data_IF_533705447045
#
_entry.id   IF_533705447045
#
_cell.length_a   1.000
_cell.length_b   1.000
_cell.length_c   1.000
_cell.angle_alpha   90.00
_cell.angle_beta   90.00
_cell.angle_gamma   90.00
#
_symmetry.space_group_name_H-M   'P 1'
#
loop_
_entity.id
_entity.type
_entity.pdbx_description
1 polymer ?
#
# COMPACT_ATOMS: atom_id res chain seq x y z
N UNK A 1 -11.71 6.58 -10.95
CA UNK A 1 -11.28 7.86 -10.21
C UNK A 1 -12.16 9.16 -9.33
N UNK A 2 -12.42 9.71 -9.90
CA UNK A 2 -13.72 10.57 -9.70
C UNK A 2 -14.96 10.19 -8.63
N UNK A 3 -14.21 8.59 -8.07
CA UNK A 3 -15.59 8.00 -7.00
C UNK A 3 -14.68 7.70 -6.28
N UNK A 4 -13.23 8.41 -6.04
CA UNK A 4 -12.46 8.12 -5.05
C UNK A 4 -12.28 9.90 -4.13
N UNK A 5 -12.72 9.37 -2.94
CA UNK A 5 -12.78 10.77 -2.00
C UNK A 5 -11.33 11.08 -1.70
N UNK A 6 -10.49 10.00 -1.77
CA UNK A 6 -8.68 10.19 -1.21
C UNK A 6 -8.68 9.24 -1.57
N UNK A 7 -6.99 9.34 -1.76
CA UNK A 7 -6.20 8.21 -2.61
C UNK A 7 -5.16 8.28 -1.84
N UNK A 8 -4.38 7.18 -1.13
CA UNK A 8 -3.01 6.81 -0.68
C UNK A 8 -2.54 5.56 -1.53
N UNK A 9 -1.37 6.22 -1.35
CA UNK A 9 0.02 4.78 -2.62
C UNK A 9 1.31 4.73 -1.27
N UNK A 10 1.08 3.57 -0.63
CA UNK A 10 2.16 2.98 0.47
C UNK A 10 3.13 2.46 -0.41
N UNK A 11 4.27 3.13 -0.44
CA UNK A 11 5.32 3.21 -1.11
C UNK A 11 6.21 2.25 -0.16
N UNK A 12 6.58 1.46 -0.59
CA UNK A 12 7.70 0.41 -0.18
C UNK A 12 8.67 -0.47 -0.63
N UNK A 13 10.01 -0.27 -0.48
CA UNK A 13 10.81 -0.82 -1.24
C UNK A 13 10.29 -2.55 -1.84
N UNK A 14 10.79 -3.06 -2.82
CA UNK A 14 10.70 -4.34 -3.31
C UNK A 14 10.87 -5.67 -2.16
N UNK A 15 12.74 -5.41 -1.95
CA UNK A 15 13.20 -6.32 -0.69
C UNK A 15 12.02 -6.40 0.51
N UNK A 16 12.08 -5.12 0.82
CA UNK A 16 11.16 -4.88 2.37
C UNK A 16 9.84 -5.74 2.17
N UNK A 17 9.16 -5.61 0.35
CA UNK A 17 8.04 -5.91 0.63
C UNK A 17 8.09 -7.82 0.34
N UNK A 18 9.14 -8.16 -0.22
CA UNK A 18 9.53 -9.56 -0.39
C UNK A 18 9.93 -10.23 0.77
N UNK A 19 10.83 -9.65 1.59
CA UNK A 19 11.36 -10.22 2.78
C UNK A 19 9.20 -10.60 3.64
N UNK A 20 8.30 -9.64 4.04
CA UNK A 20 7.44 -9.61 4.32
C UNK A 20 6.55 -10.73 3.64
N UNK A 21 6.68 -10.56 2.73
CA UNK A 21 5.71 -11.57 1.86
C UNK A 21 6.27 -13.38 2.09
N UNK A 22 7.53 -13.18 2.24
CA UNK A 22 8.07 -14.65 2.47
C UNK A 22 7.85 -15.14 4.17
N UNK A 23 7.53 -14.32 5.02
CA UNK A 23 7.72 -14.77 6.40
C UNK A 23 5.67 -14.52 6.64
N UNK A 24 5.42 -13.80 6.23
CA UNK A 24 3.44 -13.87 5.89
C UNK A 24 3.27 -15.31 5.31
N UNK A 25 3.86 -15.85 4.12
CA UNK A 25 3.22 -17.16 3.29
C UNK A 25 3.94 -18.14 3.97
N UNK A 26 5.01 -18.07 4.87
CA UNK A 26 5.56 -19.21 5.11
C UNK A 26 5.03 -19.83 6.56
N UNK A 27 4.31 -18.74 6.71
CA UNK A 27 3.81 -19.09 8.36
C UNK A 27 2.14 -19.20 8.49
N UNK A 28 1.78 -18.42 7.74
CA UNK A 28 -0.20 -18.22 7.64
C UNK A 28 -0.79 -19.19 6.34
N UNK A 29 0.66 -19.16 5.26
CA UNK A 29 -0.05 -19.93 4.30
C UNK A 29 0.30 -21.19 3.75
N UNK A 30 0.92 -21.70 4.83
CA UNK A 30 2.10 -23.28 4.30
C UNK A 30 3.17 -23.13 3.01
N UNK A 31 3.41 -21.84 2.49
CA UNK A 31 4.64 -22.29 1.46
C UNK A 31 5.97 -22.02 1.74
N UNK A 32 6.80 -22.64 1.04
CA UNK A 32 7.99 -22.80 1.12
C UNK A 32 8.38 -21.43 0.32
N UNK A 33 10.06 -20.96 1.11
CA UNK A 33 10.44 -19.70 0.44
C UNK A 33 10.65 -19.81 -1.22
N UNK A 34 11.44 -21.10 -1.17
CA UNK A 34 11.33 -21.72 -2.93
C UNK A 34 10.25 -21.19 -3.64
N UNK A 35 8.73 -21.51 -2.78
CA UNK A 35 8.06 -21.48 -3.72
C UNK A 35 7.40 -20.32 -3.93
N UNK A 36 7.61 -19.22 -2.92
CA UNK A 36 7.01 -18.04 -2.85
C UNK A 36 8.10 -16.98 -3.71
N UNK A 37 9.57 -17.26 -3.72
CA UNK A 37 10.72 -16.43 -4.71
C UNK A 37 10.10 -16.87 -5.92
N UNK A 38 10.13 -17.98 -6.26
CA UNK A 38 9.26 -18.45 -7.72
C UNK A 38 8.56 -17.66 -8.08
N UNK A 39 7.23 -17.43 -7.52
CA UNK A 39 6.17 -16.98 -7.77
C UNK A 39 6.22 -15.27 -8.04
N UNK A 40 7.18 -14.69 -6.85
CA UNK A 40 7.59 -13.35 -6.98
C UNK A 40 8.26 -12.86 -8.28
N UNK A 41 9.58 -13.80 -9.04
CA UNK A 41 9.83 -13.54 -9.93
C UNK A 41 8.96 -13.68 -11.21
N UNK A 42 8.26 -15.03 -11.45
CA UNK A 42 7.76 -15.17 -12.64
C UNK A 42 6.95 -14.43 -12.68
N UNK A 43 5.82 -13.42 -11.57
CA UNK A 43 4.50 -12.47 -11.95
C UNK A 43 4.39 -11.42 -11.25
N UNK A 44 4.66 -11.51 -10.34
CA UNK A 44 4.65 -10.07 -9.36
C UNK A 44 5.55 -9.02 -9.53
N UNK A 45 6.90 -9.60 -9.63
CA UNK A 45 7.51 -8.26 -9.92
C UNK A 45 6.88 -7.48 -11.50
N UNK A 46 6.76 -8.35 -12.37
CA UNK A 46 6.20 -7.67 -13.59
C UNK A 46 5.49 -7.10 -13.60
N UNK A 47 4.26 -7.59 -12.61
CA UNK A 47 2.91 -7.40 -12.40
C UNK A 47 2.64 -6.23 -11.70
N UNK A 48 3.49 -6.06 -10.95
CA UNK A 48 3.47 -4.94 -10.14
C UNK A 48 4.27 -3.32 -10.87
N UNK A 49 5.37 -3.46 -11.42
CA UNK A 49 5.76 -2.41 -12.43
C UNK A 49 4.92 -2.30 -13.39
N UNK A 50 4.03 -3.34 -14.05
CA UNK A 50 3.52 -3.22 -15.04
C UNK A 50 2.06 -2.17 -14.69
N UNK A 51 1.34 -2.46 -13.54
CA UNK A 51 0.02 -2.25 -13.43
C UNK A 51 -0.14 -1.79 -11.89
N UNK A 52 0.50 -1.66 -10.26
CA UNK A 52 0.17 -1.56 -9.57
C UNK A 52 1.48 0.02 -9.69
N UNK A 53 2.68 -0.36 -9.59
CA UNK A 53 3.83 1.20 -9.22
C UNK A 53 2.99 2.29 -10.39
N UNK A 54 2.79 2.21 -11.42
CA UNK A 54 1.88 3.60 -12.32
C UNK A 54 0.55 3.78 -11.52
N UNK A 55 0.34 3.01 -10.81
CA UNK A 55 -0.90 4.14 -9.62
C UNK A 55 -0.29 4.99 -8.90
N UNK A 56 0.90 4.98 -8.54
CA UNK A 56 1.27 6.18 -7.33
C UNK A 56 1.45 7.63 -8.36
N UNK A 57 0.74 7.68 -9.39
CA UNK A 57 1.37 8.98 -9.69
C UNK A 57 -0.15 9.50 -9.68
N UNK A 58 -1.04 8.76 -9.16
CA UNK A 58 -2.38 8.87 -9.20
C UNK A 58 -3.40 9.59 -7.46
N UNK A 59 -2.19 9.19 -6.73
CA UNK A 59 -2.50 9.15 -5.04
C UNK A 59 -2.31 11.02 -4.71
N UNK A 60 -3.12 10.99 -4.10
CA UNK A 60 -3.57 12.58 -3.62
C UNK A 60 -1.93 12.25 -2.59
N UNK A 61 -1.80 10.90 -1.25
CA UNK A 61 -0.61 11.02 -0.72
C UNK A 61 0.52 9.67 -0.90
N UNK A 62 1.60 9.71 -1.02
CA UNK A 62 2.50 8.70 -1.14
C UNK A 62 3.25 8.90 0.25
N UNK A 63 2.96 7.35 0.64
CA UNK A 63 3.25 7.14 2.34
C UNK A 63 4.43 5.89 2.53
N UNK A 64 5.60 6.75 2.69
CA UNK A 64 6.55 5.86 2.19
C UNK A 64 7.08 4.21 3.63
N UNK A 65 6.63 3.69 3.80
CA UNK A 65 7.27 2.72 4.66
C UNK A 65 8.45 2.10 4.76
N UNK A 66 9.43 1.85 5.64
CA UNK A 66 10.32 0.65 5.63
C UNK A 66 10.09 -0.03 6.96
N UNK A 67 9.52 0.19 7.69
CA UNK A 67 9.30 0.03 9.20
C UNK A 67 8.05 -0.29 9.49
N UNK A 68 7.62 0.23 11.14
CA UNK A 68 6.03 -0.25 11.61
C UNK A 68 5.49 0.42 10.96
N UNK A 69 3.94 -0.47 10.49
CA UNK A 69 2.53 0.30 10.18
C UNK A 69 1.95 1.07 10.97
N UNK A 70 2.31 1.66 12.07
CA UNK A 70 1.23 2.30 13.39
C UNK A 70 1.58 3.32 12.54
N UNK A 71 3.25 4.27 12.13
CA UNK A 71 3.27 5.56 12.21
C UNK A 71 2.42 6.11 10.67
N UNK A 72 2.67 5.15 9.84
CA UNK A 72 1.87 5.56 8.69
C UNK A 72 0.60 5.38 9.06
N UNK A 73 -0.12 4.54 9.15
CA UNK A 73 -1.53 4.38 10.08
C UNK A 73 -1.90 5.81 10.33
N UNK A 74 -1.07 6.30 11.58
CA UNK A 74 -1.78 7.52 12.11
C UNK A 74 -1.91 8.71 11.34
N UNK A 75 -0.73 8.55 10.53
CA UNK A 75 -0.55 9.45 9.38
C UNK A 75 -1.76 9.47 8.16
N UNK A 76 -2.24 8.46 8.07
CA UNK A 76 -3.46 7.94 7.12
C UNK A 76 -4.70 8.23 7.88
N UNK A 77 -4.69 8.25 8.91
CA UNK A 77 -5.95 8.03 9.34
C UNK A 77 -6.07 9.79 9.67
N UNK A 78 -5.34 10.50 10.25
CA UNK A 78 -5.28 12.11 10.50
C UNK A 78 -5.67 12.76 8.92
N UNK A 79 -5.40 12.38 8.09
CA UNK A 79 -5.74 13.26 6.81
C UNK A 79 -7.16 12.50 6.26
N UNK A 80 -7.67 11.29 6.74
CA UNK A 80 -8.89 11.28 6.60
C UNK A 80 -10.18 11.83 7.63
N UNK A 81 -9.26 12.09 8.57
CA UNK A 81 -9.98 12.76 9.65
C UNK A 81 -10.22 14.35 9.21
N UNK A 82 -9.16 14.91 8.78
CA UNK A 82 -9.50 16.25 8.57
C UNK A 82 -10.04 16.24 6.83
N UNK A 83 -10.29 15.29 6.07
CA UNK A 83 -10.53 15.34 4.83
C UNK A 83 -12.39 15.11 5.24
N UNK A 84 -12.89 14.54 5.78
CA UNK A 84 -14.33 14.82 6.69
C UNK A 84 -14.71 15.04 7.09
N UNK A 85 -13.60 16.33 8.40
CA UNK A 85 -14.15 17.19 8.39
C UNK A 85 -14.75 18.73 7.44
N UNK A 86 -13.94 18.81 6.27
CA UNK A 86 -13.97 19.61 5.37
C UNK A 86 -15.07 19.63 4.62
N UNK A 87 -15.43 18.25 4.45
CA UNK A 87 -16.49 17.72 3.85
C UNK A 87 -17.75 18.22 4.73
N UNK A 88 -17.64 18.21 6.02
CA UNK A 88 -18.88 18.34 6.80
C UNK A 88 -19.04 19.88 6.76
N UNK A 89 -17.98 20.36 6.68
CA UNK A 89 -18.55 21.93 6.86
C UNK A 89 -19.15 22.50 5.13
N UNK A 90 -18.62 22.06 4.40
CA UNK A 90 -18.53 22.16 3.16
C UNK A 90 -20.10 21.88 2.66
N UNK A 91 -20.97 20.69 3.76
CA UNK A 91 -22.52 20.44 3.41
C UNK A 91 -23.51 21.55 4.46
N UNK A 92 -22.78 22.25 5.55
CA UNK A 92 -23.72 22.97 6.13
C UNK A 92 -23.47 24.32 5.81
N UNK A 93 -22.33 24.56 4.95
CA UNK A 93 -22.63 26.24 4.23
C UNK A 93 -23.45 26.03 3.12
#
# INVERSE_FOLDING_TARGET
RALLDLAFFLDVPDEVRLARRIARDTAERGRTRRSVLSQFEATVRGAHAAYVEPTKALADLVLYNVGRVDRVAEVAAAVVVEQMARRRLAEVA
#
